data_IF_990717030062
#
_entry.id   IF_990717030062
#
_cell.length_a   1.000
_cell.length_b   1.000
_cell.length_c   1.000
_cell.angle_alpha   90.00
_cell.angle_beta   90.00
_cell.angle_gamma   90.00
#
_symmetry.space_group_name_H-M   'P 1'
#
loop_
_entity.id
_entity.type
_entity.pdbx_description
1 polymer ?
#
# COMPACT_ATOMS: atom_id res chain seq x y z
N UNK A 1 -4.02 12.40 -12.39
CA UNK A 1 -2.76 12.31 -11.44
C UNK A 1 -1.38 11.94 -12.82
N UNK A 2 -0.16 12.25 -12.40
CA UNK A 2 0.81 11.85 -13.24
C UNK A 2 1.22 10.33 -12.54
N UNK A 3 2.09 9.38 -13.15
CA UNK A 3 2.08 8.43 -12.34
C UNK A 3 3.80 8.55 -12.34
N UNK A 4 3.93 7.71 -11.26
CA UNK A 4 5.69 7.96 -11.42
C UNK A 4 5.96 6.19 -10.93
N UNK A 5 7.17 5.95 -11.96
CA UNK A 5 7.66 4.70 -11.79
C UNK A 5 9.94 5.13 -11.34
N UNK A 6 10.15 4.06 -10.99
CA UNK A 6 11.35 4.70 -10.54
C UNK A 6 11.84 6.35 -10.00
N UNK A 7 10.49 7.00 -9.24
CA UNK A 7 10.47 8.07 -9.21
C UNK A 7 11.08 9.58 -9.96
N UNK A 8 10.29 9.02 -11.55
CA UNK A 8 10.46 9.98 -12.39
C UNK A 8 9.02 10.13 -12.87
N UNK A 9 8.79 10.98 -13.66
CA UNK A 9 7.15 11.12 -14.05
C UNK A 9 6.88 10.01 -15.16
N UNK A 10 6.18 8.92 -15.08
CA UNK A 10 5.43 8.51 -16.00
C UNK A 10 3.87 8.68 -16.66
N UNK A 11 3.36 7.27 -17.23
CA UNK A 11 2.05 7.81 -17.97
C UNK A 11 1.09 8.58 -16.63
N UNK A 12 -0.21 8.83 -17.09
CA UNK A 12 -1.40 8.78 -16.21
C UNK A 12 -2.19 7.96 -15.96
N UNK A 13 -2.39 8.00 -14.74
CA UNK A 13 -3.55 7.18 -13.91
C UNK A 13 -4.36 8.13 -12.89
N UNK A 14 -5.20 7.77 -12.78
CA UNK A 14 -6.33 8.06 -12.12
C UNK A 14 -6.18 8.13 -10.17
N UNK A 15 -6.15 9.16 -9.33
CA UNK A 15 -6.00 8.91 -7.93
C UNK A 15 -6.95 7.69 -7.55
N UNK A 16 -7.59 7.16 -7.62
CA UNK A 16 -8.73 6.06 -7.73
C UNK A 16 -8.00 5.06 -7.50
N UNK A 17 -7.28 4.82 -9.37
CA UNK A 17 -6.33 3.25 -9.83
C UNK A 17 -5.20 3.79 -9.02
N UNK A 18 -4.55 4.24 -8.21
CA UNK A 18 -3.59 4.34 -6.92
C UNK A 18 -4.24 3.94 -5.63
N UNK A 19 -5.43 4.42 -5.21
CA UNK A 19 -6.03 3.82 -4.09
C UNK A 19 -6.60 2.77 -4.19
N UNK A 20 -6.51 2.18 -5.13
CA UNK A 20 -7.02 0.78 -5.11
C UNK A 20 -6.27 -0.17 -5.10
N UNK A 21 -4.90 -0.36 -5.11
CA UNK A 21 -3.45 -0.97 -5.38
C UNK A 21 -3.79 -0.90 -4.07
N UNK A 22 -3.94 -0.03 -3.07
CA UNK A 22 -3.35 -0.19 -1.63
C UNK A 22 -4.99 -0.96 -0.74
N UNK A 23 -5.94 -0.59 -1.37
CA UNK A 23 -7.41 -0.98 -0.71
C UNK A 23 -7.27 -2.78 -1.24
N UNK A 24 -6.33 -3.15 -2.23
CA UNK A 24 -6.23 -4.72 -2.60
C UNK A 24 -5.12 -5.67 -1.96
N UNK A 25 -4.15 -4.79 -1.42
CA UNK A 25 -2.96 -4.68 -0.26
C UNK A 25 -3.90 -5.41 0.42
N UNK A 26 -4.58 -4.43 1.04
CA UNK A 26 -5.36 -5.17 2.60
C UNK A 26 -5.63 -6.11 2.44
N UNK A 27 -6.57 -6.06 1.41
CA UNK A 27 -7.75 -7.22 1.07
C UNK A 27 -6.73 -8.46 1.81
N UNK A 28 -5.79 -8.63 0.73
CA UNK A 28 -5.17 -9.63 0.45
C UNK A 28 -4.38 -10.02 2.18
N UNK A 29 -4.10 -8.85 2.84
CA UNK A 29 -3.57 -9.05 3.98
C UNK A 29 -4.31 -9.61 5.17
N UNK A 30 -5.30 -9.78 4.99
CA UNK A 30 -6.90 -9.73 5.62
C UNK A 30 -6.63 -11.15 5.07
N UNK A 31 -7.15 -11.79 3.58
CA UNK A 31 -6.83 -12.94 3.50
C UNK A 31 -5.55 -13.91 4.12
N UNK A 32 -4.94 -13.60 3.84
CA UNK A 32 -3.68 -14.43 4.34
C UNK A 32 -3.67 -14.75 5.91
N UNK A 33 -3.63 -13.26 6.53
CA UNK A 33 -4.32 -13.85 7.78
C UNK A 33 -5.23 -15.02 8.25
N UNK A 34 -6.24 -15.17 7.44
CA UNK A 34 -7.49 -15.42 7.69
C UNK A 34 -6.73 -17.07 7.32
N UNK A 35 -6.31 -17.12 6.39
CA UNK A 35 -5.60 -18.37 5.96
C UNK A 35 -4.93 -19.35 7.10
N UNK A 36 -4.54 -18.69 8.15
CA UNK A 36 -3.55 -19.04 9.12
C UNK A 36 -4.78 -19.64 10.01
N UNK A 37 -5.78 -19.09 10.54
CA UNK A 37 -6.94 -19.68 11.10
C UNK A 37 -7.12 -21.06 11.67
N UNK A 38 -7.55 -21.51 10.52
CA UNK A 38 -7.49 -22.88 10.82
C UNK A 38 -6.33 -23.44 11.45
N UNK A 39 -5.53 -23.69 10.96
CA UNK A 39 -4.34 -24.12 11.84
C UNK A 39 -4.01 -23.47 13.08
N UNK A 40 -4.44 -22.14 13.64
CA UNK A 40 -4.72 -21.92 14.87
C UNK A 40 -5.50 -22.63 15.91
N UNK A 41 -6.62 -23.06 15.34
CA UNK A 41 -8.02 -23.41 15.47
C UNK A 41 -7.28 -25.46 16.18
N UNK A 42 -6.48 -25.54 15.63
CA UNK A 42 -5.90 -27.21 16.33
C UNK A 42 -5.41 -26.67 17.55
N UNK A 43 -5.67 -27.44 18.70
CA UNK A 43 -5.72 -27.85 19.92
C UNK A 43 -4.62 -28.73 20.57
N UNK A 44 -3.78 -28.30 21.28
CA UNK A 44 -2.65 -29.77 21.80
C UNK A 44 -3.40 -30.12 23.12
N UNK A 45 -4.51 -29.69 23.70
CA UNK A 45 -5.27 -30.20 25.01
C UNK A 45 -5.64 -31.38 24.76
N UNK A 46 -5.46 -32.44 25.49
CA UNK A 46 -5.26 -33.28 25.55
C UNK A 46 -3.72 -34.46 25.00
N UNK A 47 -3.05 -34.16 24.42
CA UNK A 47 -1.39 -34.72 24.61
C UNK A 47 -0.55 -34.93 25.73
N UNK A 48 -1.03 -33.75 27.33
CA UNK A 48 -0.01 -34.66 28.40
C UNK A 48 1.28 -34.25 28.21
N UNK A 49 1.92 -34.90 28.68
CA UNK A 49 3.18 -34.65 29.10
C UNK A 49 4.38 -34.65 27.41
N UNK A 50 3.67 -35.80 27.03
CA UNK A 50 4.78 -36.14 25.85
C UNK A 50 3.97 -36.57 24.62
N UNK A 51 2.60 -35.79 24.71
CA UNK A 51 1.85 -36.19 23.35
C UNK A 51 1.06 -37.63 23.21
N UNK A 52 1.40 -38.54 24.40
CA UNK A 52 0.67 -39.67 24.66
C UNK A 52 -0.66 -39.70 25.05
N UNK A 53 -0.81 -38.68 25.65
CA UNK A 53 -2.60 -39.01 25.95
C UNK A 53 -2.35 -39.74 27.80
N UNK A 54 -1.33 -39.94 28.15
CA UNK A 54 -1.12 -40.58 29.69
C UNK A 54 -1.89 -39.49 30.30
N UNK A 55 -2.68 -40.56 30.96
CA UNK A 55 -3.35 -38.92 32.29
C UNK A 55 -4.46 -39.02 31.46
N UNK A 56 -4.76 -39.28 30.76
CA UNK A 56 -6.26 -37.96 30.30
C UNK A 56 -7.24 -39.21 29.98
N UNK A 57 -8.43 -39.13 29.61
CA UNK A 57 -9.87 -39.90 29.25
C UNK A 57 -9.89 -39.97 27.95
N UNK A 58 -10.39 -41.06 27.34
CA UNK A 58 -10.44 -41.23 25.92
C UNK A 58 -11.83 -40.39 24.96
N UNK A 59 -11.80 -39.09 24.29
CA UNK A 59 -12.13 -38.67 23.88
C UNK A 59 -12.18 -37.16 24.63
N UNK A 60 -11.19 -37.23 25.43
CA UNK A 60 -11.74 -35.69 26.01
C UNK A 60 -11.00 -34.51 25.14
N UNK A 61 -9.84 -35.05 24.67
CA UNK A 61 -9.71 -34.07 23.54
C UNK A 61 -10.53 -33.49 22.34
N UNK A 62 -11.40 -34.11 21.90
CA UNK A 62 -13.11 -33.85 21.20
C UNK A 62 -13.35 -33.18 21.87
N UNK A 63 -14.09 -33.52 23.34
CA UNK A 63 -15.33 -33.01 24.04
C UNK A 63 -14.53 -31.34 24.21
N UNK A 64 -13.36 -31.30 24.97
CA UNK A 64 -12.61 -30.18 24.84
C UNK A 64 -13.00 -28.67 23.87
N UNK A 65 -12.05 -29.55 22.87
CA UNK A 65 -12.17 -28.88 21.41
C UNK A 65 -14.03 -28.76 21.25
N UNK A 66 -14.73 -29.04 21.12
CA UNK A 66 -16.08 -28.85 20.58
C UNK A 66 -16.68 -27.90 21.79
N UNK A 67 -16.16 -27.81 23.35
CA UNK A 67 -17.06 -27.04 24.08
C UNK A 67 -16.01 -25.40 23.95
N UNK A 68 -15.09 -25.50 23.32
CA UNK A 68 -14.14 -24.07 23.14
C UNK A 68 -15.13 -23.84 21.76
N UNK A 69 -15.23 -24.15 20.59
CA UNK A 69 -15.92 -24.30 19.49
C UNK A 69 -17.30 -23.71 19.56
N UNK A 70 -17.79 -23.90 20.77
CA UNK A 70 -19.39 -23.53 21.34
C UNK A 70 -19.18 -22.62 21.66
N UNK A 71 -18.36 -22.00 22.29
CA UNK A 71 -18.10 -20.36 23.04
C UNK A 71 -17.68 -19.49 22.12
N UNK A 72 -16.90 -19.60 21.02
CA UNK A 72 -16.28 -19.29 20.30
C UNK A 72 -17.22 -18.36 18.65
N UNK A 73 -17.53 -19.09 18.29
CA UNK A 73 -18.68 -19.03 16.83
C UNK A 73 -18.23 -18.32 15.97
N UNK A 74 -17.34 -18.52 14.99
CA UNK A 74 -16.58 -18.03 13.34
C UNK A 74 -17.13 -18.33 12.02
N UNK A 75 -17.26 -18.11 11.81
CA UNK A 75 -17.74 -18.28 10.14
C UNK A 75 -17.16 -16.87 8.86
N UNK A 76 -16.37 -17.75 7.79
CA UNK A 76 -15.87 -17.13 6.52
C UNK A 76 -16.63 -17.02 5.31
N UNK A 77 -16.20 -15.84 4.38
CA UNK A 77 -16.49 -16.06 2.71
C UNK A 77 -15.06 -15.23 2.02
N UNK A 78 -15.67 -15.18 1.01
CA UNK A 78 -14.37 -14.91 -0.46
C UNK A 78 -14.54 -13.80 -1.13
N UNK A 79 -13.26 -13.16 -1.99
CA UNK A 79 -13.20 -12.27 -2.91
C UNK A 79 -12.03 -12.01 -4.00
N UNK A 80 -12.10 -11.34 -4.79
CA UNK A 80 -11.57 -11.21 -5.93
C UNK A 80 -11.02 -10.56 -6.62
N UNK A 81 -9.51 -10.34 -7.18
CA UNK A 81 -9.11 -9.11 -7.44
C UNK A 81 -7.48 -9.66 -8.11
N UNK A 82 -6.90 -8.63 -9.36
CA UNK A 82 -4.95 -8.73 -9.63
C UNK A 82 -4.46 -7.37 -9.87
N UNK A 83 -4.57 -6.54 -9.10
CA UNK A 83 -3.66 -5.54 -9.04
C UNK A 83 -2.43 -5.63 -8.01
N UNK A 84 -2.06 -6.65 -7.92
CA UNK A 84 -1.47 -7.46 -7.08
C UNK A 84 0.22 -7.15 -7.18
N UNK A 85 0.88 -6.84 -8.48
CA UNK A 85 2.26 -7.44 -8.82
C UNK A 85 3.37 -6.03 -8.58
N UNK A 86 2.64 -4.95 -8.01
CA UNK A 86 3.65 -3.99 -8.43
C UNK A 86 3.99 -2.63 -7.56
N UNK A 87 3.38 -2.49 -6.56
CA UNK A 87 3.08 -1.68 -5.17
C UNK A 87 3.60 -1.84 -4.14
N UNK A 88 4.83 -1.61 -3.39
CA UNK A 88 4.13 -2.33 -1.74
C UNK A 88 5.38 -1.04 -1.06
N UNK A 89 4.43 -0.42 -0.30
CA UNK A 89 4.96 0.81 1.12
C UNK A 89 3.80 1.76 0.98
N UNK A 90 2.02 1.70 1.26
CA UNK A 90 0.82 2.35 1.35
C UNK A 90 1.37 3.55 1.92
N UNK A 91 2.29 3.85 3.28
CA UNK A 91 2.17 4.77 4.44
C UNK A 91 3.32 5.43 3.99
N UNK A 92 4.37 5.04 2.90
CA UNK A 92 5.22 5.78 2.21
C UNK A 92 4.83 6.25 0.77
N UNK A 93 3.90 6.13 0.56
CA UNK A 93 3.21 6.40 -0.69
C UNK A 93 2.92 8.13 -0.27
N UNK A 94 1.19 7.53 0.76
CA UNK A 94 0.33 8.92 1.32
C UNK A 94 1.54 10.08 1.91
N UNK A 95 2.51 9.55 2.40
CA UNK A 95 3.54 10.51 2.77
C UNK A 95 4.53 11.22 2.25
N UNK A 96 4.95 10.58 0.80
CA UNK A 96 5.60 11.30 -0.11
C UNK A 96 4.28 12.10 -1.07
N UNK A 97 3.18 11.75 -1.08
CA UNK A 97 2.15 12.48 -2.18
C UNK A 97 1.81 13.81 -1.15
N UNK A 98 1.74 13.54 -0.06
CA UNK A 98 1.73 14.84 0.98
C UNK A 98 2.65 15.51 1.01
N UNK A 99 3.58 15.65 0.99
CA UNK A 99 4.95 16.20 0.95
C UNK A 99 5.03 17.63 0.39
N UNK A 100 4.89 18.97 1.65
CA UNK A 100 4.88 20.14 0.50
C UNK A 100 5.05 21.25 1.68
N UNK A 101 4.58 21.99 2.26
CA UNK A 101 3.47 22.33 1.23
C UNK A 101 3.68 23.21 -0.27
N UNK A 102 5.05 23.68 -0.57
CA UNK A 102 5.74 24.35 -1.71
C UNK A 102 7.05 23.61 -2.46
N UNK A 103 7.61 23.00 -1.99
CA UNK A 103 9.04 22.04 -1.92
C UNK A 103 9.08 21.14 -2.48
N UNK A 104 7.50 20.11 -2.28
CA UNK A 104 7.56 18.74 -2.32
C UNK A 104 6.31 18.37 -3.74
N UNK A 105 5.80 17.11 -3.50
CA UNK A 105 4.99 17.15 -4.90
C UNK A 105 3.66 17.43 -4.46
N UNK A 106 2.95 17.57 -3.17
CA UNK A 106 2.02 18.57 -2.78
C UNK A 106 0.53 17.26 -3.08
N UNK A 107 0.48 16.16 -3.79
CA UNK A 107 -1.02 15.79 -4.96
C UNK A 107 -1.80 15.41 -3.42
N UNK A 108 -1.51 15.09 -2.70
CA UNK A 108 -2.85 14.98 -1.33
C UNK A 108 -2.60 16.05 -0.44
N UNK A 109 -3.36 16.25 0.28
CA UNK A 109 -3.60 17.08 1.87
C UNK A 109 -3.64 16.41 3.09
N UNK A 110 -2.75 16.29 3.55
CA UNK A 110 -3.40 14.92 4.67
C UNK A 110 -4.25 15.61 6.04
N UNK A 111 -5.03 15.02 7.06
CA UNK A 111 -5.36 15.81 7.98
C UNK A 111 -4.28 16.33 8.98
N UNK A 112 -4.08 17.56 9.65
CA UNK A 112 -3.96 17.90 10.70
C UNK A 112 -4.58 17.29 12.18
N UNK A 113 -3.53 16.76 12.28
CA UNK A 113 -4.10 16.11 13.94
C UNK A 113 -3.32 16.70 15.38
N UNK A 114 -2.33 17.12 14.72
CA UNK A 114 -1.64 17.88 15.54
C UNK A 114 -0.62 19.04 14.75
N UNK A 115 -0.38 20.31 15.74
CA UNK A 115 0.23 21.24 15.14
C UNK A 115 1.90 20.83 14.70
N UNK A 116 1.70 21.03 13.33
CA UNK A 116 3.31 20.24 13.07
C UNK A 116 4.26 21.15 13.50
N UNK A 117 4.23 22.38 13.73
CA UNK A 117 5.66 23.09 14.29
C UNK A 117 4.61 24.69 14.45
N UNK A 118 4.93 24.60 16.03
CA UNK A 118 4.20 25.98 16.76
C UNK A 118 4.60 27.24 16.04
N UNK A 119 5.98 27.02 14.70
CA UNK A 119 6.09 28.61 14.21
C UNK A 119 5.57 28.32 12.72
N UNK A 120 5.07 27.12 11.97
CA UNK A 120 5.20 27.28 10.65
C UNK A 120 3.89 27.13 10.32
N UNK A 121 2.84 28.03 10.28
CA UNK A 121 1.65 27.69 9.70
C UNK A 121 1.59 27.38 8.21
N UNK A 122 0.85 26.17 8.09
CA UNK A 122 0.20 25.21 6.87
C UNK A 122 1.14 24.25 6.51
N UNK A 123 2.41 23.62 7.58
CA UNK A 123 2.99 22.35 7.63
C UNK A 123 2.27 21.46 8.61
N UNK A 124 2.08 20.18 8.02
CA UNK A 124 1.45 19.44 8.35
C UNK A 124 2.64 18.53 8.35
N UNK A 125 3.00 17.52 9.48
CA UNK A 125 3.76 16.62 9.77
C UNK A 125 2.88 15.15 9.60
N UNK A 126 3.18 14.02 8.63
CA UNK A 126 2.68 13.42 8.60
C UNK A 126 2.61 11.93 9.74
N UNK A 127 2.28 12.58 10.65
CA UNK A 127 2.62 11.45 12.27
C UNK A 127 2.18 10.01 12.03
N UNK A 128 0.72 9.91 11.78
CA UNK A 128 0.40 8.86 11.23
C UNK A 128 0.76 7.79 10.32
N UNK A 129 1.66 8.57 9.25
CA UNK A 129 2.49 7.99 8.56
C UNK A 129 3.70 7.01 8.59
N UNK A 130 4.67 7.81 9.59
CA UNK A 130 5.69 7.55 10.73
C UNK A 130 4.93 6.50 11.60
N UNK A 131 3.93 6.66 12.28
CA UNK A 131 3.74 5.76 13.63
C UNK A 131 3.47 4.46 13.24
N UNK A 132 2.60 4.40 11.95
CA UNK A 132 2.54 2.91 11.38
C UNK A 132 3.99 2.30 10.50
N UNK A 133 4.68 3.09 10.20
CA UNK A 133 5.84 2.60 9.37
C UNK A 133 6.88 2.19 10.65
N UNK A 134 6.71 2.66 11.90
CA UNK A 134 8.03 2.13 12.93
C UNK A 134 6.71 1.09 13.29
N UNK A 135 5.83 0.94 13.52
CA UNK A 135 4.94 -0.38 14.09
C UNK A 135 5.42 -1.62 12.86
N UNK A 136 5.40 -1.19 11.36
CA UNK A 136 5.62 -2.11 10.70
C UNK A 136 7.05 -2.59 10.59
N UNK A 137 7.93 -1.76 11.49
CA UNK A 137 9.37 -2.56 11.59
C UNK A 137 9.65 -3.21 12.69
N UNK A 138 8.40 -2.79 13.61
CA UNK A 138 8.74 -3.88 14.91
C UNK A 138 8.28 -5.15 14.65
N UNK A 139 7.32 -5.17 13.79
CA UNK A 139 6.47 -6.38 13.45
C UNK A 139 7.76 -7.45 12.58
N UNK A 140 8.52 -6.85 11.76
CA UNK A 140 9.17 -7.55 10.99
C UNK A 140 10.15 -8.12 12.01
N UNK A 141 10.58 -7.13 13.19
CA UNK A 141 11.30 -7.51 14.33
C UNK A 141 11.41 -9.27 14.91
N UNK A 142 9.54 -8.94 15.54
CA UNK A 142 8.74 -9.87 15.83
C UNK A 142 8.93 -11.21 15.25
N UNK A 143 8.91 -11.22 14.00
CA UNK A 143 8.80 -12.09 12.90
C UNK A 143 9.80 -12.94 12.84
N UNK A 144 11.35 -12.30 13.07
CA UNK A 144 12.08 -12.90 13.30
C UNK A 144 12.72 -13.53 14.54
N UNK A 145 11.89 -13.14 15.73
CA UNK A 145 12.08 -13.50 16.61
C UNK A 145 11.24 -15.01 16.88
N UNK A 146 10.22 -15.04 16.25
CA UNK A 146 9.52 -15.67 16.28
C UNK A 146 10.24 -17.28 15.52
N UNK A 147 10.33 -16.51 14.22
CA UNK A 147 11.14 -17.95 13.62
C UNK A 147 12.23 -18.46 14.43
N UNK A 148 12.89 -17.70 15.07
CA UNK A 148 14.12 -18.11 15.65
C UNK A 148 13.85 -19.24 16.61
N UNK A 149 12.76 -18.18 17.78
CA UNK A 149 11.79 -19.55 18.80
C UNK A 149 11.54 -20.84 18.08
N UNK A 150 10.79 -20.69 16.82
CA UNK A 150 9.89 -21.92 16.28
C UNK A 150 11.32 -23.38 16.01
N UNK A 151 12.34 -22.70 15.36
CA UNK A 151 13.52 -23.40 15.13
C UNK A 151 14.14 -24.03 16.13
N UNK A 152 14.53 -23.93 17.53
CA UNK A 152 15.02 -24.41 18.59
C UNK A 152 14.07 -25.16 19.41
N UNK A 153 13.45 -25.93 18.66
CA UNK A 153 12.43 -27.08 19.39
C UNK A 153 13.83 -28.14 19.61
N UNK A 154 13.78 -28.77 20.79
CA UNK A 154 14.44 -30.01 21.01
C UNK A 154 13.56 -31.43 21.63
N UNK A 155 13.72 -32.36 21.27
CA UNK A 155 12.79 -33.24 21.33
C UNK A 155 11.48 -33.30 21.62
N UNK A 156 11.31 -33.72 22.59
CA UNK A 156 9.39 -33.42 22.70
C UNK A 156 8.64 -32.30 22.80
N UNK A 157 9.68 -31.73 23.34
CA UNK A 157 8.66 -29.76 23.70
C UNK A 157 9.72 -28.90 23.28
N UNK A 158 9.22 -28.06 22.22
CA UNK A 158 9.61 -26.49 22.10
C UNK A 158 9.29 -25.63 23.79
N UNK A 159 10.52 -25.25 24.14
CA UNK A 159 10.61 -24.38 25.37
C UNK A 159 10.40 -23.07 25.47
N UNK A 160 10.83 -22.06 23.69
CA UNK A 160 10.45 -20.71 23.60
C UNK A 160 9.27 -20.34 23.63
N UNK A 161 7.93 -20.99 23.73
CA UNK A 161 6.94 -20.91 23.80
C UNK A 161 6.43 -19.28 24.49
N UNK A 162 6.94 -18.65 25.19
CA UNK A 162 6.28 -17.79 26.03
C UNK A 162 6.62 -16.62 25.08
N UNK A 163 8.27 -16.69 24.75
CA UNK A 163 8.44 -15.36 24.06
C UNK A 163 7.85 -15.61 22.31
N UNK A 164 7.71 -16.31 22.11
CA UNK A 164 6.92 -16.87 20.38
C UNK A 164 5.39 -16.36 20.70
N UNK A 165 4.80 -16.61 21.79
CA UNK A 165 3.59 -15.81 21.90
C UNK A 165 3.02 -14.43 22.33
N UNK A 166 4.43 -13.79 23.09
CA UNK A 166 4.39 -12.67 23.23
C UNK A 166 4.79 -11.88 22.39
N UNK A 167 5.67 -12.34 21.51
CA UNK A 167 6.13 -11.48 19.80
C UNK A 167 4.86 -11.92 19.38
N UNK A 168 3.96 -12.78 19.03
CA UNK A 168 2.53 -12.70 18.23
C UNK A 168 1.51 -11.58 18.72
N UNK A 169 1.28 -11.51 20.07
CA UNK A 169 0.42 -10.75 20.47
C UNK A 169 0.78 -9.43 20.41
N UNK A 170 2.15 -9.07 20.84
CA UNK A 170 2.18 -7.60 20.96
C UNK A 170 2.06 -7.47 19.03
N UNK A 171 2.41 -8.12 18.02
CA UNK A 171 2.56 -7.38 16.56
C UNK A 171 0.92 -7.66 16.48
N UNK A 172 0.22 -8.39 16.98
CA UNK A 172 -1.18 -8.23 16.68
C UNK A 172 -1.99 -6.75 17.17
N UNK A 173 -1.34 -6.87 18.64
CA UNK A 173 -1.82 -5.60 19.40
C UNK A 173 -1.53 -4.17 18.52
N UNK A 174 0.21 -4.28 17.91
CA UNK A 174 0.30 -3.03 17.62
C UNK A 174 -0.44 -2.91 15.96
N UNK A 175 -0.44 -4.06 15.21
CA UNK A 175 -1.13 -3.70 13.59
C UNK A 175 -2.57 -3.10 14.23
N UNK A 176 -3.38 -3.77 14.99
CA UNK A 176 -4.92 -3.49 15.01
C UNK A 176 -4.84 -2.24 15.72
N UNK A 177 -4.02 -1.64 16.32
CA UNK A 177 -4.13 -0.04 17.26
C UNK A 177 -3.77 1.05 15.67
N UNK A 178 -2.29 0.35 15.18
CA UNK A 178 -2.19 1.20 13.94
C UNK A 178 -2.90 1.59 12.83
N UNK A 179 -3.73 0.44 12.68
CA UNK A 179 -4.33 0.21 10.95
C UNK A 179 -5.86 1.06 11.95
N UNK A 180 -6.65 0.91 12.97
CA UNK A 180 -7.19 2.14 13.49
C UNK A 180 -6.80 3.77 13.34
N UNK A 181 -6.11 3.87 13.72
CA UNK A 181 -5.16 5.08 14.39
C UNK A 181 -4.70 5.52 12.44
N UNK A 182 -4.40 5.12 11.87
CA UNK A 182 -4.03 5.56 10.35
C UNK A 182 -5.56 5.77 10.02
N UNK A 183 -6.26 4.94 9.83
CA UNK A 183 -7.42 4.85 9.16
C UNK A 183 -8.56 6.49 9.51
N UNK A 184 -8.36 6.41 11.18
CA UNK A 184 -9.40 7.34 11.76
C UNK A 184 -8.89 8.95 11.43
N UNK A 185 -7.21 9.11 11.91
CA UNK A 185 -6.49 10.44 11.66
C UNK A 185 -5.78 10.37 10.96
N UNK A 186 -5.73 9.52 9.83
CA UNK A 186 -4.92 10.18 8.14
C UNK A 186 -6.14 10.01 7.05
N UNK A 187 -6.35 8.36 6.54
CA UNK A 187 -7.03 7.74 5.59
C UNK A 187 -8.00 8.76 5.37
N UNK A 188 -9.08 8.71 6.43
CA UNK A 188 -10.45 9.10 6.49
C UNK A 188 -10.61 10.80 5.66
N UNK A 189 -9.53 11.01 6.27
CA UNK A 189 -9.82 12.76 5.60
C UNK A 189 -8.60 13.67 4.91
N UNK A 190 -8.14 12.01 4.01
CA UNK A 190 -7.42 12.72 2.96
C UNK A 190 -8.01 13.26 2.00
N UNK A 191 -7.47 14.64 0.93
CA UNK A 191 -8.21 15.23 0.30
C UNK A 191 -7.09 15.54 -1.06
N UNK A 192 -7.03 15.50 -1.85
CA UNK A 192 -6.75 15.48 -3.31
C UNK A 192 -6.80 17.31 -3.48
N UNK A 193 -4.99 17.18 -3.96
CA UNK A 193 -5.11 18.59 -4.54
C UNK A 193 -5.35 19.05 -5.95
N UNK A 194 -6.64 18.75 -6.23
CA UNK A 194 -6.91 19.12 -7.66
C UNK A 194 -5.90 20.08 -8.31
N UNK A 195 -5.47 21.22 -7.57
CA UNK A 195 -5.33 22.10 -8.59
C UNK A 195 -3.62 22.13 -9.11
N UNK A 196 -2.42 21.32 -7.74
CA UNK A 196 -1.29 20.80 -7.44
C UNK A 196 -1.19 19.79 -8.70
N UNK A 197 -2.19 18.69 -9.02
CA UNK A 197 -2.70 17.40 -9.23
C UNK A 197 -2.63 17.72 -10.97
N UNK A 198 -3.43 18.90 -11.41
CA UNK A 198 -3.29 19.10 -12.86
C UNK A 198 -2.40 20.10 -13.29
N UNK A 199 -1.79 20.73 -12.47
CA UNK A 199 -0.57 21.35 -12.86
C UNK A 199 0.83 20.35 -12.97
N UNK A 200 0.78 19.33 -12.63
CA UNK A 200 2.17 18.61 -12.78
C UNK A 200 1.71 17.56 -13.47
N UNK A 201 0.56 17.19 -13.95
CA UNK A 201 0.17 16.30 -15.27
C UNK A 201 0.25 17.04 -16.58
N UNK A 202 0.22 18.70 -16.38
CA UNK A 202 -0.01 18.99 -17.78
C UNK A 202 1.63 19.79 -18.15
N UNK A 203 2.87 19.71 -16.97
CA UNK A 203 3.86 19.85 -17.05
C UNK A 203 4.43 18.55 -17.58
N UNK A 204 3.78 17.65 -17.17
CA UNK A 204 4.82 16.36 -17.46
C UNK A 204 5.17 16.02 -18.95
N UNK A 205 6.26 15.21 -19.47
CA UNK A 205 6.39 14.94 -20.54
C UNK A 205 6.21 14.26 -20.95
N UNK A 206 5.58 13.22 -20.16
CA UNK A 206 5.21 11.58 -20.22
C UNK A 206 4.26 11.64 -21.15
N UNK A 207 3.24 12.68 -21.20
CA UNK A 207 1.97 12.28 -22.00
C UNK A 207 2.28 12.62 -23.86
N UNK A 208 3.32 12.67 -24.24
CA UNK A 208 3.73 12.27 -25.20
C UNK A 208 3.77 11.22 -25.80
N UNK A 209 3.61 9.84 -24.83
CA UNK A 209 3.56 9.03 -25.31
C UNK A 209 2.46 8.78 -26.22
N UNK A 210 1.22 9.31 -26.18
CA UNK A 210 -0.53 9.53 -27.11
C UNK A 210 -0.29 9.87 -27.94
N UNK A 211 1.13 10.17 -28.75
CA UNK A 211 1.15 10.92 -30.23
C UNK A 211 1.79 9.94 -31.12
N UNK A 212 2.53 8.81 -30.28
CA UNK A 212 3.39 7.76 -30.82
C UNK A 212 2.17 6.73 -32.08
N UNK A 213 1.18 6.87 -32.02
CA UNK A 213 0.20 5.95 -33.04
C UNK A 213 0.26 7.02 -34.06
N UNK A 214 0.30 8.38 -33.95
CA UNK A 214 0.17 9.60 -35.03
C UNK A 214 1.18 9.95 -35.75
N UNK A 215 1.97 10.02 -34.98
CA UNK A 215 3.90 10.27 -35.02
C UNK A 215 4.98 9.85 -35.77
N UNK A 216 4.68 8.38 -34.95
CA UNK A 216 5.85 7.43 -34.39
C UNK A 216 6.37 7.99 -33.74
N UNK A 217 7.12 7.00 -32.84
CA UNK A 217 8.13 7.08 -31.71
C UNK A 217 9.03 8.29 -31.84
N UNK A 218 9.91 8.00 -33.06
CA UNK A 218 10.91 8.74 -33.28
C UNK A 218 10.68 10.39 -33.12
N UNK A 219 9.61 10.87 -33.77
CA UNK A 219 9.20 12.37 -33.85
C UNK A 219 8.66 12.61 -32.43
N UNK A 220 7.70 11.57 -31.23
CA UNK A 220 7.10 11.91 -29.83
C UNK A 220 8.72 12.01 -29.43
N UNK A 221 9.62 11.39 -29.27
CA UNK A 221 11.03 11.68 -28.65
C UNK A 221 10.98 12.52 -28.85
N UNK A 222 11.83 13.18 -30.30
CA UNK A 222 12.31 14.39 -30.74
C UNK A 222 11.61 15.73 -29.95
N UNK A 223 10.16 15.66 -29.94
CA UNK A 223 9.29 16.69 -28.88
C UNK A 223 9.29 16.63 -27.94
N UNK A 224 9.24 15.24 -27.12
CA UNK A 224 9.99 15.41 -26.08
C UNK A 224 11.29 16.00 -25.39
N UNK A 225 12.45 15.76 -26.21
CA UNK A 225 13.33 15.96 -26.01
C UNK A 225 13.69 17.53 -26.06
N UNK A 226 13.05 18.13 -27.69
CA UNK A 226 12.91 19.37 -27.62
C UNK A 226 12.40 20.33 -26.44
N UNK A 227 11.14 19.39 -25.82
CA UNK A 227 10.51 20.68 -24.82
C UNK A 227 11.22 20.66 -23.58
N UNK A 228 12.03 19.09 -22.93
CA UNK A 228 13.02 19.18 -21.89
C UNK A 228 14.11 20.26 -22.26
N UNK A 229 14.52 20.34 -23.65
CA UNK A 229 16.01 21.44 -23.41
C UNK A 229 15.42 23.17 -23.74
N UNK A 230 13.93 22.90 -23.79
CA UNK A 230 14.13 24.49 -23.99
C UNK A 230 13.23 24.51 -22.95
N UNK A 231 13.05 24.05 -22.42
CA UNK A 231 11.78 24.30 -20.97
C UNK A 231 10.57 24.82 -21.46
N UNK A 232 9.80 24.22 -22.27
CA UNK A 232 8.90 24.85 -22.59
C UNK A 232 7.87 23.19 -22.92
N UNK A 233 6.15 23.39 -23.31
CA UNK A 233 5.56 22.30 -23.46
C UNK A 233 5.42 21.44 -24.23
N UNK A 234 4.99 20.21 -24.24
CA UNK A 234 5.06 19.12 -25.34
C UNK A 234 4.32 19.80 -26.59
N UNK A 235 3.08 20.51 -26.25
CA UNK A 235 2.49 21.50 -27.52
C UNK A 235 3.33 22.07 -28.09
N UNK A 236 3.81 23.00 -27.19
CA UNK A 236 4.86 24.21 -28.07
C UNK A 236 5.91 23.55 -28.78
N UNK A 237 6.59 22.32 -28.41
CA UNK A 237 7.50 22.01 -29.04
C UNK A 237 7.11 20.56 -30.04
N UNK A 238 6.02 20.35 -30.01
CA UNK A 238 5.44 19.48 -31.71
C UNK A 238 4.89 21.00 -32.69
N UNK A 239 4.84 21.83 -32.01
CA UNK A 239 4.37 23.14 -33.08
C UNK A 239 5.51 23.77 -33.56
N UNK A 240 6.61 23.07 -33.25
CA UNK A 240 7.69 24.59 -33.54
C UNK A 240 8.55 22.51 -33.99
N UNK A 241 8.67 21.99 -33.94
CA UNK A 241 8.93 20.65 -34.94
C UNK A 241 8.16 20.79 -36.21
N UNK A 242 7.41 20.83 -36.40
CA UNK A 242 5.90 21.21 -37.27
C UNK A 242 5.47 19.44 -37.48
N UNK A 243 5.35 18.80 -36.34
CA UNK A 243 4.89 17.33 -36.62
C UNK A 243 3.74 17.43 -35.96
N UNK A 244 2.55 18.29 -35.58
CA UNK A 244 1.84 18.18 -35.28
C UNK A 244 0.56 19.85 -35.35
N UNK A 245 -0.21 20.17 -35.49
CA UNK A 245 -0.66 21.04 -35.40
C UNK A 245 -1.43 21.81 -33.83
N UNK A 246 -2.12 22.36 -33.11
CA UNK A 246 -2.31 22.33 -31.98
C UNK A 246 -3.60 21.94 -31.66
N UNK A 247 -4.72 22.33 -32.77
CA UNK A 247 -5.96 21.33 -33.02
C UNK A 247 -5.93 20.15 -32.85
N UNK A 248 -4.64 19.37 -33.34
CA UNK A 248 -4.04 17.94 -33.85
C UNK A 248 -3.90 17.73 -32.16
N UNK A 249 -3.13 18.36 -31.33
CA UNK A 249 -2.56 18.49 -30.01
C UNK A 249 -3.79 18.00 -29.14
N UNK A 250 -4.09 18.69 -29.00
CA UNK A 250 -5.66 18.69 -28.12
C UNK A 250 -6.71 17.49 -28.54
N UNK A 251 -6.59 17.22 -29.68
CA UNK A 251 -7.29 15.99 -29.38
C UNK A 251 -6.41 14.88 -29.58
N UNK A 252 -5.40 14.52 -29.41
CA UNK A 252 -4.47 13.78 -29.20
C UNK A 252 -4.05 13.45 -28.05
N UNK A 253 -3.80 14.77 -26.99
CA UNK A 253 -3.11 14.27 -25.69
C UNK A 253 -4.73 15.31 -24.68
N UNK A 254 -5.24 13.82 -24.62
CA UNK A 254 -6.12 13.60 -23.63
C UNK A 254 -6.22 12.78 -22.54
N UNK A 255 -5.44 13.35 -20.93
CA UNK A 255 -5.32 12.81 -19.83
C UNK A 255 -6.34 11.71 -19.47
N UNK A 256 -7.51 11.50 -19.90
CA UNK A 256 -8.84 11.26 -19.69
C UNK A 256 -9.04 10.11 -20.43
N UNK A 257 -8.14 10.10 -21.84
CA UNK A 257 -8.35 8.66 -21.95
C UNK A 257 -6.68 7.95 -22.27
N UNK A 258 -6.42 8.37 -21.39
CA UNK A 258 -4.54 7.71 -21.44
C UNK A 258 -4.61 6.53 -19.68
N UNK A 259 -5.51 6.22 -19.55
CA UNK A 259 -5.71 5.75 -18.02
C UNK A 259 -6.37 4.07 -18.17
N UNK A 260 -6.18 3.48 -19.53
CA UNK A 260 -6.49 2.11 -19.74
C UNK A 260 -6.15 1.65 -21.27
N UNK A 261 -6.78 0.93 -21.67
CA UNK A 261 -7.00 0.37 -23.04
C UNK A 261 -7.44 0.89 -23.73
N UNK A 262 -7.47 1.25 -25.23
CA UNK A 262 -8.49 1.54 -25.93
C UNK A 262 -9.21 0.23 -26.39
N UNK A 263 -10.73 0.20 -26.76
CA UNK A 263 -11.11 -1.05 -27.77
C UNK A 263 -10.91 -0.57 -29.41
#
# INVERSE_FOLDING_TARGET
>A
KIGRTHTQDATPLTLGQEFSGYTTQVKYGIDRVMCTLPHMYQLAQGGTAVGTGLNTKKGFDVKIAAAVAEETNLPFVTAENKFEALAAHDANDIRLLGSGPRCGLGELILPENEPGSSIMPGKVNPTQCEALTMVCAQVMGNHVAITVGGSNGHFELNVFKPMIASSLLHSLRLLGDASASFEKNCVRGIQANRERISKLLHESLMLVTSLNPKIGYDNAAAVAKKAHKEGSTLKEAALKLGVLTSEEFDKLVVPENMIGPSD
#
